data_IF_953707345469
#
_entry.id   IF_953707345469
#
_cell.length_a   1.000
_cell.length_b   1.000
_cell.length_c   1.000
_cell.angle_alpha   90.00
_cell.angle_beta   90.00
_cell.angle_gamma   90.00
#
_symmetry.space_group_name_H-M   'P 1'
#
loop_
_entity.id
_entity.type
_entity.pdbx_description
1 polymer ?
#
# COMPACT_ATOMS: atom_id res chain seq x y z
N UNK A 1 3.38 -5.89 -0.88
CA UNK A 1 3.42 -6.79 0.39
C UNK A 1 2.56 -7.66 -0.26
N UNK A 2 1.88 -7.87 -0.89
CA UNK A 2 1.48 -8.86 -1.98
C UNK A 2 2.59 -9.20 -3.01
N UNK A 3 2.26 -10.66 -3.31
CA UNK A 3 2.72 -11.00 -4.88
C UNK A 3 1.95 -10.74 -6.31
N UNK A 4 0.99 -10.09 -6.35
CA UNK A 4 0.01 -10.14 -6.99
C UNK A 4 -0.61 -8.85 -7.26
N UNK A 5 -0.86 -8.19 -8.52
CA UNK A 5 -1.61 -6.57 -8.35
C UNK A 5 -3.02 -7.15 -8.92
N UNK A 6 -3.29 -6.24 -8.39
CA UNK A 6 -5.20 -6.56 -9.21
C UNK A 6 -5.16 -5.66 -10.27
N UNK A 7 -4.69 -4.65 -10.43
CA UNK A 7 -4.25 -3.53 -11.49
C UNK A 7 -6.24 -2.67 -11.98
N UNK A 8 -6.55 -2.33 -10.56
CA UNK A 8 -8.06 -1.99 -10.96
C UNK A 8 -9.54 -3.39 -11.54
N UNK A 9 -8.74 -4.34 -11.18
CA UNK A 9 -9.57 -5.49 -12.25
C UNK A 9 -9.96 -6.42 -11.49
N UNK A 10 -9.46 -6.89 -10.20
CA UNK A 10 -9.80 -7.72 -9.60
C UNK A 10 -11.11 -8.47 -9.52
N UNK A 11 -11.68 -9.44 -9.34
CA UNK A 11 -12.83 -9.89 -9.70
C UNK A 11 -13.20 -10.45 -8.44
N UNK A 12 -14.44 -10.43 -7.80
CA UNK A 12 -15.07 -10.91 -6.37
C UNK A 12 -14.11 -12.31 -6.62
N UNK A 13 -14.88 -13.26 -7.58
CA UNK A 13 -14.42 -14.69 -7.36
C UNK A 13 -13.05 -15.13 -7.33
N UNK A 14 -12.03 -14.44 -7.63
CA UNK A 14 -10.75 -14.44 -7.40
C UNK A 14 -10.22 -13.81 -6.19
N UNK A 15 -10.89 -13.09 -5.41
CA UNK A 15 -10.42 -12.85 -3.97
C UNK A 15 -9.41 -13.77 -3.43
N UNK A 16 -10.34 -14.51 -3.08
CA UNK A 16 -9.71 -16.00 -1.99
C UNK A 16 -8.00 -15.94 -2.62
N UNK A 17 -7.84 -16.14 -3.93
CA UNK A 17 -6.38 -16.14 -4.45
C UNK A 17 -5.43 -15.29 -4.24
N UNK A 18 -6.21 -14.11 -4.54
CA UNK A 18 -5.26 -12.53 -4.15
C UNK A 18 -4.86 -12.90 -2.44
N UNK A 19 -6.00 -12.55 -1.55
CA UNK A 19 -5.58 -13.05 -0.48
C UNK A 19 -4.25 -13.94 -0.10
N UNK A 20 -4.51 -14.99 -0.53
CA UNK A 20 -3.70 -16.31 -0.29
C UNK A 20 -2.28 -15.85 -0.98
N UNK A 21 -2.32 -14.05 -1.71
CA UNK A 21 -0.79 -14.36 -2.13
C UNK A 21 -0.40 -13.18 -1.53
N UNK A 22 -0.68 -13.06 -0.17
CA UNK A 22 0.07 -12.09 0.55
C UNK A 22 0.91 -12.71 1.29
N UNK A 23 2.44 -12.51 1.90
CA UNK A 23 3.38 -13.14 2.07
C UNK A 23 3.36 -13.17 3.45
N UNK A 24 3.63 -14.22 4.59
CA UNK A 24 3.20 -14.85 5.49
C UNK A 24 3.74 -13.84 6.71
N UNK A 25 5.23 -13.10 6.16
CA UNK A 25 6.35 -12.32 6.74
C UNK A 25 5.50 -11.30 7.24
N UNK A 26 4.61 -10.22 6.27
CA UNK A 26 3.83 -8.96 6.15
C UNK A 26 2.52 -9.66 7.12
N UNK A 27 2.03 -10.50 7.05
CA UNK A 27 1.14 -10.93 8.06
C UNK A 27 1.68 -10.92 9.51
N UNK A 28 2.70 -11.90 9.75
CA UNK A 28 3.48 -12.22 10.41
C UNK A 28 3.99 -10.82 11.42
N UNK A 29 4.66 -9.93 10.95
CA UNK A 29 4.77 -8.42 11.18
C UNK A 29 3.81 -7.80 11.70
N UNK A 30 3.04 -7.55 10.59
CA UNK A 30 1.56 -6.87 11.27
C UNK A 30 0.85 -7.20 12.65
N UNK A 31 0.78 -8.36 12.90
CA UNK A 31 0.35 -8.82 14.06
C UNK A 31 1.16 -8.82 15.07
N UNK A 32 2.76 -8.47 15.09
CA UNK A 32 3.37 -8.37 16.30
C UNK A 32 3.51 -6.70 16.24
N UNK A 33 3.73 -5.78 15.21
CA UNK A 33 3.56 -4.29 15.46
C UNK A 33 2.11 -4.19 15.71
N UNK A 34 1.23 -4.29 15.78
CA UNK A 34 -0.22 -4.26 16.21
C UNK A 34 -0.19 -4.54 18.00
N UNK A 35 0.47 -5.67 18.20
CA UNK A 35 0.46 -6.72 19.30
C UNK A 35 1.43 -5.65 20.31
N UNK A 36 2.29 -4.70 19.83
CA UNK A 36 3.04 -4.02 20.71
C UNK A 36 2.66 -2.57 21.28
N UNK A 37 1.25 -2.20 20.55
CA UNK A 37 0.56 -1.22 20.85
C UNK A 37 1.19 0.54 20.66
N UNK A 38 2.34 -0.01 20.29
CA UNK A 38 3.48 1.84 19.58
C UNK A 38 3.17 1.85 18.06
N UNK A 39 2.56 1.05 17.48
CA UNK A 39 2.59 1.04 15.76
C UNK A 39 0.96 1.41 15.78
N UNK A 40 1.04 2.59 14.77
CA UNK A 40 -0.38 2.66 14.03
C UNK A 40 0.06 2.24 12.25
N UNK A 41 -1.36 1.68 12.05
CA UNK A 41 -1.33 0.18 10.58
C UNK A 41 -2.11 1.46 10.11
N UNK A 42 -1.40 1.47 8.67
CA UNK A 42 -2.20 2.34 7.55
C UNK A 42 -1.98 1.47 6.58
N UNK A 43 -3.06 1.45 5.61
CA UNK A 43 -2.99 1.18 3.63
C UNK A 43 -2.80 2.17 3.38
N UNK A 44 -1.63 2.57 1.95
CA UNK A 44 -1.58 3.48 1.16
C UNK A 44 -1.81 2.97 0.11
N UNK A 45 -2.80 2.89 -1.05
CA UNK A 45 -3.13 2.12 -2.18
C UNK A 45 -3.15 3.16 -3.41
N UNK A 46 -2.78 2.76 -4.86
CA UNK A 46 -2.83 3.68 -5.45
C UNK A 46 -4.14 2.90 -6.44
N UNK A 47 -4.99 1.94 -5.93
CA UNK A 47 -6.25 1.50 -6.11
C UNK A 47 -7.61 2.45 -5.41
N UNK A 48 -8.41 2.91 -6.65
CA UNK A 48 -9.31 3.64 -6.20
C UNK A 48 -10.81 3.90 -6.73
N UNK A 49 -11.81 3.98 -5.93
CA UNK A 49 -13.02 3.61 -6.12
C UNK A 49 -13.74 4.05 -7.37
N UNK A 50 -13.02 5.13 -8.01
CA UNK A 50 -12.78 6.01 -9.13
C UNK A 50 -12.73 5.05 -10.58
N UNK A 51 -12.21 4.12 -10.42
CA UNK A 51 -11.26 3.76 -11.39
C UNK A 51 -12.73 2.51 -12.02
N UNK A 52 -14.10 2.60 -11.18
CA UNK A 52 -15.08 1.14 -11.47
C UNK A 52 -15.51 2.57 -12.72
N UNK A 53 -15.63 1.31 -13.59
CA UNK A 53 -16.55 1.94 -14.78
C UNK A 53 -15.22 2.86 -15.91
N UNK A 54 -14.04 3.22 -15.52
CA UNK A 54 -13.05 3.47 -16.09
C UNK A 54 -12.29 2.16 -16.66
N UNK A 55 -11.73 1.15 -15.64
CA UNK A 55 -11.21 0.30 -16.14
C UNK A 55 -12.30 -0.68 -16.92
N UNK A 56 -11.77 -1.54 -17.44
CA UNK A 56 -12.37 -2.91 -18.20
C UNK A 56 -11.63 -4.06 -17.80
N UNK A 57 -12.51 -4.53 -18.07
CA UNK A 57 -12.19 -6.48 -17.30
C UNK A 57 -11.27 -6.83 -18.38
N UNK A 58 -10.21 -7.31 -18.39
CA UNK A 58 -9.36 -7.90 -19.17
C UNK A 58 -9.68 -9.36 -19.70
N UNK A 59 -10.79 -10.08 -19.26
CA UNK A 59 -11.04 -11.18 -19.71
C UNK A 59 -12.89 -11.41 -20.75
N UNK A 60 -13.64 -10.20 -19.95
CA UNK A 60 -14.90 -10.27 -20.44
C UNK A 60 -14.66 -8.68 -21.27
N UNK A 61 -14.04 -7.74 -21.52
CA UNK A 61 -14.13 -6.37 -22.30
C UNK A 61 -14.82 -5.36 -21.53
N UNK A 62 -15.75 -5.95 -20.46
CA UNK A 62 -16.63 -4.81 -20.03
C UNK A 62 -16.20 -3.84 -18.45
N UNK A 63 -16.93 -2.49 -19.08
CA UNK A 63 -16.71 -1.95 -17.55
C UNK A 63 -16.31 -2.62 -16.36
N UNK A 64 -15.51 -2.40 -15.05
CA UNK A 64 -15.47 -2.79 -13.75
C UNK A 64 -16.89 -2.23 -12.98
N UNK A 65 -17.46 -3.08 -12.49
CA UNK A 65 -18.39 -2.76 -11.57
C UNK A 65 -18.19 -3.76 -9.96
N UNK A 66 -18.78 -2.60 -9.16
CA UNK A 66 -19.14 -2.78 -7.78
C UNK A 66 -19.38 -4.36 -6.90
N UNK A 67 -20.51 -4.94 -8.09
CA UNK A 67 -21.20 -5.90 -7.84
C UNK A 67 -20.24 -7.40 -8.48
N UNK A 68 -18.57 -7.12 -9.08
CA UNK A 68 -18.46 -8.14 -9.80
C UNK A 68 -16.91 -7.89 -9.48
N UNK A 69 -16.76 -6.72 -9.30
CA UNK A 69 -15.13 -6.93 -8.70
C UNK A 69 -14.57 -6.12 -7.45
N UNK A 70 -13.43 -5.75 -6.95
CA UNK A 70 -13.34 -5.26 -5.69
C UNK A 70 -11.54 -4.02 -6.07
N UNK A 71 -12.15 -3.19 -5.65
CA UNK A 71 -11.45 -1.83 -6.21
C UNK A 71 -11.08 -0.78 -4.95
N UNK A 72 -10.06 -0.46 -4.43
CA UNK A 72 -10.07 1.19 -3.91
C UNK A 72 -9.86 0.71 -2.06
N UNK A 73 -10.65 1.18 -1.08
CA UNK A 73 -10.55 0.98 -0.18
C UNK A 73 -11.60 0.06 0.22
N UNK A 74 -12.63 -0.39 -0.80
CA UNK A 74 -13.27 -1.86 -0.54
C UNK A 74 -12.56 -3.37 -0.86
N UNK A 75 -11.44 -3.26 -1.71
CA UNK A 75 -10.77 -4.01 -1.77
C UNK A 75 -9.50 -3.97 -0.51
N UNK A 76 -9.63 -3.20 -0.43
CA UNK A 76 -8.36 -2.72 0.96
C UNK A 76 -9.05 -3.60 1.79
N UNK A 77 -9.79 -3.39 2.53
CA UNK A 77 -11.01 -4.02 3.55
C UNK A 77 -11.32 -5.18 2.94
N UNK A 78 -11.44 -5.68 2.64
CA UNK A 78 -11.98 -7.35 1.83
C UNK A 78 -10.63 -8.14 2.22
N UNK A 79 -9.25 -7.63 1.88
CA UNK A 79 -8.03 -8.15 2.73
C UNK A 79 -7.56 -8.10 3.84
N UNK A 80 -7.99 -7.08 4.32
CA UNK A 80 -7.53 -6.92 6.29
C UNK A 80 -8.46 -7.71 6.35
N UNK A 81 -9.91 -7.76 6.23
CA UNK A 81 -10.80 -8.83 6.81
C UNK A 81 -10.62 -10.22 6.73
N UNK A 82 -10.25 -10.80 5.04
CA UNK A 82 -9.90 -11.88 4.96
C UNK A 82 -7.93 -12.34 5.65
N UNK A 83 -7.19 -11.23 6.40
CA UNK A 83 -6.13 -12.09 6.58
C UNK A 83 -6.00 -12.14 8.62
N UNK A 84 -6.69 -10.90 9.03
CA UNK A 84 -6.43 -10.69 10.79
C UNK A 84 -7.84 -10.60 11.18
N UNK A 85 -7.68 -10.62 12.86
CA UNK A 85 -9.22 -10.48 13.47
C UNK A 85 -9.56 -9.22 13.05
N UNK A 86 -10.73 -8.92 13.17
CA UNK A 86 -11.26 -8.15 13.23
C UNK A 86 -11.25 -6.37 13.93
N UNK A 87 -10.16 -6.37 15.07
CA UNK A 87 -10.18 -5.69 15.83
C UNK A 87 -8.66 -5.13 15.38
N UNK A 88 -8.13 -5.93 14.98
CA UNK A 88 -6.75 -5.54 13.85
C UNK A 88 -7.26 -5.11 12.44
N UNK A 89 -7.90 -5.91 11.64
CA UNK A 89 -8.27 -5.39 10.27
C UNK A 89 -9.26 -3.77 10.59
N UNK A 90 -9.96 -3.14 11.39
CA UNK A 90 -10.55 -2.04 11.75
C UNK A 90 -9.48 -1.20 12.29
N UNK A 91 -8.31 -1.61 12.44
CA UNK A 91 -7.22 -0.52 13.75
C UNK A 91 -6.41 0.14 12.35
N UNK A 92 -6.79 -0.45 10.81
CA UNK A 92 -6.24 0.15 9.46
C UNK A 92 -6.96 1.12 9.02
N UNK A 93 -6.17 2.57 9.26
CA UNK A 93 -6.60 3.94 7.94
C UNK A 93 -6.07 3.50 6.95
N UNK A 94 -6.88 3.66 5.59
CA UNK A 94 -6.93 3.33 4.16
C UNK A 94 -6.55 4.78 4.04
N UNK A 95 -5.72 5.27 3.01
CA UNK A 95 -5.79 5.60 1.70
C UNK A 95 -6.34 5.44 0.75
N UNK A 96 -7.38 5.43 -0.21
CA UNK A 96 -7.28 4.67 -1.44
C UNK A 96 -7.68 5.97 -2.11
N UNK A 97 -6.56 6.35 -2.91
CA UNK A 97 -6.46 7.21 -4.34
C UNK A 97 -5.49 7.65 -5.21
N UNK A 98 -5.94 7.58 -6.29
CA UNK A 98 -5.09 7.41 -7.43
C UNK A 98 -5.57 8.96 -8.62
N UNK A 99 -4.78 9.12 -8.58
CA UNK A 99 -4.95 11.00 -9.10
C UNK A 99 -4.77 10.82 -10.45
N UNK A 100 -4.38 10.18 -11.64
CA UNK A 100 -4.67 10.02 -12.72
C UNK A 100 -6.57 9.56 -13.19
N UNK A 101 -7.41 9.07 -12.58
CA UNK A 101 -8.75 8.44 -12.16
C UNK A 101 -9.27 9.87 -11.91
N UNK A 102 -8.73 10.56 -10.98
CA UNK A 102 -9.50 11.86 -10.48
C UNK A 102 -8.92 13.05 -11.41
N UNK A 103 -8.39 13.00 -11.92
CA UNK A 103 -8.00 14.10 -13.00
C UNK A 103 -7.13 14.95 -12.07
N UNK A 104 -6.29 14.48 -11.17
CA UNK A 104 -5.23 15.24 -10.03
C UNK A 104 -3.85 15.19 -10.91
N UNK A 105 -3.69 16.70 -11.10
CA UNK A 105 -1.94 17.02 -11.72
C UNK A 105 -1.07 17.74 -10.91
N UNK A 106 -1.85 17.96 -9.23
CA UNK A 106 -0.91 18.46 -8.83
C UNK A 106 0.41 17.58 -8.02
N UNK A 107 1.88 17.98 -8.73
CA UNK A 107 3.06 16.83 -8.50
C UNK A 107 2.90 16.69 -6.49
N UNK A 108 2.39 17.58 -6.07
CA UNK A 108 2.34 17.21 -4.29
C UNK A 108 1.87 16.13 -4.34
N UNK A 109 0.17 15.38 -5.02
CA UNK A 109 -0.19 14.18 -4.82
C UNK A 109 0.35 13.06 -5.88
N UNK A 110 1.36 13.51 -6.70
CA UNK A 110 2.48 12.08 -7.29
C UNK A 110 2.60 11.21 -6.20
N UNK A 111 2.81 10.21 -6.86
CA UNK A 111 3.15 8.54 -6.10
C UNK A 111 2.30 8.63 -4.54
N UNK A 112 3.26 8.19 -3.98
CA UNK A 112 3.08 7.93 -2.35
C UNK A 112 2.60 9.26 -1.22
N UNK A 113 2.82 10.54 -2.02
CA UNK A 113 3.32 12.04 -1.23
C UNK A 113 1.74 11.68 -0.30
N UNK A 114 0.68 11.80 -1.07
CA UNK A 114 -1.08 12.63 -0.60
C UNK A 114 -1.42 11.43 0.45
N UNK A 115 -1.06 10.01 0.02
CA UNK A 115 -1.35 8.84 0.91
C UNK A 115 -0.43 9.23 2.33
N UNK A 116 1.01 9.28 2.18
CA UNK A 116 1.78 9.44 3.27
C UNK A 116 1.10 10.72 4.21
N UNK A 117 0.97 12.20 3.60
CA UNK A 117 0.55 13.11 4.53
C UNK A 117 -0.63 12.87 4.93
N UNK A 118 -1.82 12.11 4.27
CA UNK A 118 -3.01 11.59 4.71
C UNK A 118 -3.04 11.03 6.12
N UNK A 119 -1.76 9.96 6.16
CA UNK A 119 -1.65 9.10 7.00
C UNK A 119 -1.30 9.74 8.23
N UNK A 120 -0.29 10.63 8.13
CA UNK A 120 0.57 11.39 9.10
C UNK A 120 -0.82 12.09 9.66
N UNK A 121 -1.60 12.72 9.10
CA UNK A 121 -2.30 13.64 9.54
C UNK A 121 -3.44 13.19 10.39
N UNK A 122 -3.98 11.83 9.93
CA UNK A 122 -4.86 11.03 10.63
C UNK A 122 -4.02 10.43 12.30
N UNK A 123 -3.07 10.51 12.02
CA UNK A 123 -2.48 9.81 13.24
C UNK A 123 -1.56 10.52 14.11
N UNK A 124 -1.76 12.11 13.93
CA UNK A 124 -0.97 12.92 14.50
C UNK A 124 0.13 13.20 14.72
N UNK A 125 1.13 12.41 13.46
CA UNK A 125 2.42 12.27 13.82
C UNK A 125 3.33 13.02 12.74
N UNK A 126 4.67 12.96 12.74
CA UNK A 126 5.36 13.84 11.17
C UNK A 126 5.75 12.42 10.17
N UNK A 127 5.90 13.02 9.15
CA UNK A 127 6.72 11.85 8.01
C UNK A 127 7.63 11.23 8.51
N UNK A 128 8.43 11.74 9.22
CA UNK A 128 9.84 11.22 9.77
C UNK A 128 9.37 10.00 10.46
N UNK A 129 7.85 9.70 11.09
CA UNK A 129 7.59 8.73 11.73
C UNK A 129 6.81 7.56 10.85
N UNK A 130 6.67 7.99 9.72
CA UNK A 130 6.40 6.69 8.85
C UNK A 130 7.10 6.05 7.85
N UNK A 131 6.94 4.63 8.59
CA UNK A 131 7.45 3.41 7.85
C UNK A 131 6.78 3.33 6.22
N UNK A 132 7.24 3.47 5.35
CA UNK A 132 6.36 2.79 3.77
C UNK A 132 7.12 1.81 3.46
N UNK A 133 6.11 0.48 3.16
CA UNK A 133 6.64 -0.53 2.50
C UNK A 133 5.55 -0.76 1.22
N UNK A 134 6.35 -0.34 -0.14
CA UNK A 134 6.07 -0.44 -0.94
C UNK A 134 6.49 -1.24 -2.48
N UNK A 135 6.32 -1.78 -3.50
CA UNK A 135 7.16 -2.38 -4.48
C UNK A 135 7.24 -1.63 -5.52
N UNK A 136 6.58 -0.36 -5.84
CA UNK A 136 6.89 0.37 -7.18
C UNK A 136 8.32 1.17 -6.47
N UNK A 137 9.38 1.09 -7.34
CA UNK A 137 10.38 2.16 -7.12
C UNK A 137 10.14 3.80 -6.71
N UNK A 138 9.18 3.86 -7.63
CA UNK A 138 9.16 5.37 -7.72
C UNK A 138 8.40 5.82 -6.70
N UNK A 139 7.43 5.19 -5.89
CA UNK A 139 6.74 5.16 -4.69
C UNK A 139 7.83 4.99 -3.55
N UNK A 140 9.09 4.43 -3.86
CA UNK A 140 9.91 4.11 -2.43
C UNK A 140 10.79 5.51 -2.45
N UNK A 141 11.13 6.46 -3.90
CA UNK A 141 12.27 7.07 -3.79
C UNK A 141 11.60 9.03 -3.61
N UNK A 142 10.47 8.75 -4.33
CA UNK A 142 9.46 9.84 -4.71
C UNK A 142 8.32 9.73 -3.85
N UNK A 143 8.83 9.83 -2.53
CA UNK A 143 7.62 10.17 -1.48
C UNK A 143 8.03 11.43 -0.49
N UNK A 144 7.75 12.00 0.75
CA UNK A 144 7.71 12.96 1.25
C UNK A 144 8.54 12.79 1.66
N UNK A 145 9.25 14.41 2.25
CA UNK A 145 10.30 14.62 2.81
C UNK A 145 10.02 13.50 4.07
N UNK A 146 11.05 13.15 4.53
CA UNK A 146 11.49 12.56 6.19
C UNK A 146 10.91 11.25 5.95
N UNK A 147 9.73 10.75 5.49
CA UNK A 147 9.74 9.36 4.69
C UNK A 147 11.00 8.49 4.98
N UNK A 148 10.85 6.98 6.27
CA UNK A 148 11.70 6.46 5.42
C UNK A 148 10.52 5.06 4.50
N UNK A 149 11.33 4.62 3.43
CA UNK A 149 10.54 3.27 3.06
C UNK A 149 11.12 2.54 2.60
N UNK A 150 10.92 1.21 2.37
CA UNK A 150 11.40 0.12 2.18
C UNK A 150 10.96 -0.39 0.76
N UNK A 151 11.78 -0.77 -0.28
CA UNK A 151 11.47 -1.67 -1.47
C UNK A 151 11.30 -2.87 -1.42
N UNK A 152 9.80 -3.23 -1.56
CA UNK A 152 9.47 -4.94 -1.51
C UNK A 152 9.46 -5.45 -2.65
N UNK A 153 9.97 -6.49 -2.83
CA UNK A 153 10.07 -7.57 -4.21
C UNK A 153 8.94 -8.12 -4.43
N UNK A 154 8.22 -7.10 -5.54
CA UNK A 154 6.78 -7.96 -6.15
C UNK A 154 6.30 -9.30 -6.17
N UNK A 155 7.66 -10.19 -7.38
CA UNK A 155 7.79 -11.31 -6.96
C UNK A 155 7.85 -11.96 -5.68
N UNK A 156 8.59 -11.75 -4.65
CA UNK A 156 8.43 -12.70 -3.56
C UNK A 156 7.63 -12.35 -2.33
N UNK A 157 6.93 -11.10 -2.79
CA UNK A 157 6.45 -10.27 -1.54
C UNK A 157 7.52 -9.75 -0.42
N UNK A 158 7.10 -9.77 0.55
CA UNK A 158 8.05 -8.84 1.87
C UNK A 158 8.45 -10.32 2.53
N UNK A 159 9.81 -10.10 3.47
CA UNK A 159 10.36 -11.15 4.13
C UNK A 159 11.01 -10.20 5.11
N UNK A 160 11.39 -10.73 6.45
CA UNK A 160 11.90 -10.28 7.19
C UNK A 160 13.40 -10.08 6.94
N UNK A 161 13.89 -10.88 6.26
CA UNK A 161 15.18 -10.76 6.18
C UNK A 161 15.39 -9.44 4.71
N UNK A 162 14.44 -8.68 4.56
CA UNK A 162 14.35 -7.92 3.47
C UNK A 162 14.70 -6.21 4.81
N UNK A 163 14.69 -6.61 6.03
CA UNK A 163 14.78 -5.39 6.95
C UNK A 163 16.32 -5.44 7.08
N UNK A 164 16.98 -6.90 7.43
CA UNK A 164 18.33 -6.97 7.85
C UNK A 164 19.40 -6.82 6.19
N UNK A 165 20.06 -5.97 7.07
CA UNK A 165 21.55 -5.08 5.64
C UNK A 165 22.51 -6.22 5.05
N UNK A 166 22.30 -6.07 3.88
CA UNK A 166 23.25 -7.26 3.30
C UNK A 166 24.85 -6.83 3.47
N UNK A 167 25.39 -8.29 3.57
CA UNK A 167 26.45 -7.63 4.14
C UNK A 167 27.78 -6.71 3.54
N UNK A 168 26.96 -6.47 2.64
CA UNK A 168 27.98 -5.87 1.31
C UNK A 168 27.58 -3.78 1.98
N UNK A 169 27.13 -3.68 3.27
CA UNK A 169 26.90 -2.47 3.56
C UNK A 169 26.12 -1.46 3.36
N UNK A 170 24.94 -1.58 3.11
CA UNK A 170 23.93 -0.94 2.51
C UNK A 170 22.70 -1.07 2.97
N UNK A 171 21.40 -0.47 3.70
CA UNK A 171 20.36 -1.03 3.92
C UNK A 171 19.39 -0.80 2.10
N UNK A 172 18.60 -1.46 2.18
CA UNK A 172 17.56 -1.69 0.94
C UNK A 172 16.94 -0.61 1.95
N UNK A 173 16.76 0.28 2.43
CA UNK A 173 15.77 1.07 2.84
C UNK A 173 16.38 2.42 1.91
N UNK A 174 15.44 3.15 1.06
CA UNK A 174 15.51 4.44 0.72
C UNK A 174 15.00 5.32 1.81
N UNK A 175 15.85 6.24 1.95
CA UNK A 175 15.23 7.20 2.47
C UNK A 175 15.11 8.45 1.42
N UNK A 176 13.83 8.74 1.26
CA UNK A 176 13.74 10.13 1.04
C UNK A 176 14.41 11.27 1.60
N UNK A 177 15.89 11.48 0.15
CA UNK A 177 16.58 12.97 1.05
C UNK A 177 15.63 13.68 1.08
N UNK A 178 15.31 14.86 1.75
CA UNK A 178 14.96 15.82 1.72
C UNK A 178 15.80 16.74 0.16
N UNK A 179 14.99 17.79 -0.25
CA UNK A 179 15.40 18.15 -1.38
C UNK A 179 16.14 19.33 -0.55
N UNK A 180 17.76 18.96 -1.38
CA UNK A 180 18.83 19.71 -1.06
C UNK A 180 17.85 21.48 -1.14
N UNK A 181 17.92 22.32 -0.23
CA UNK A 181 17.18 23.60 0.19
C UNK A 181 18.24 24.31 -1.13
N UNK A 182 17.80 24.85 -2.02
CA UNK A 182 18.19 26.30 -2.49
C UNK A 182 17.54 27.47 -1.66
#
# INVERSE_FOLDING_TARGET
>A
LLKMHSHGCLRRQDLPKYIASVSNDAVALVLKLHASGAVRLAVATHSDEAEYGWTRDAITGVPTAHETHCIGEGLAREVLDGLFPPEIARSFYIVAYLPEVRGDQDPRNAHKKLHVRRIAEHYGVANTDVLLFDDDTGNCTDTDAGVVACLVDKARGFRFSDLLKDGDGGPKYVFARPPLGE
#
